data_IF_391963305670
#
_entry.id   IF_391963305670
#
_cell.length_a   1.000
_cell.length_b   1.000
_cell.length_c   1.000
_cell.angle_alpha   90.00
_cell.angle_beta   90.00
_cell.angle_gamma   90.00
#
_symmetry.space_group_name_H-M   'P 1'
#
loop_
_entity.id
_entity.type
_entity.pdbx_description
1 polymer ?
#
# COMPACT_ATOMS: atom_id res chain seq x y z
N UNK A 1 18.24 6.37 4.08
CA UNK A 1 18.21 4.99 4.01
C UNK A 1 19.70 4.25 3.43
N UNK A 2 19.69 2.85 3.94
CA UNK A 2 20.97 2.16 3.70
C UNK A 2 20.87 1.14 2.28
N UNK A 3 21.64 1.14 1.95
CA UNK A 3 21.01 0.17 1.01
C UNK A 3 20.59 -1.51 0.95
N UNK A 4 21.27 -2.17 2.18
CA UNK A 4 20.48 -2.97 2.37
C UNK A 4 18.86 -2.63 2.80
N UNK A 5 18.55 -2.20 3.21
CA UNK A 5 16.94 -1.63 3.83
C UNK A 5 16.27 -1.24 2.83
N UNK A 6 16.68 -0.56 1.69
CA UNK A 6 16.70 -0.18 0.27
C UNK A 6 16.18 -1.74 -0.38
N UNK A 7 16.68 -2.42 -0.44
CA UNK A 7 16.70 -3.91 -0.56
C UNK A 7 15.38 -4.67 -0.40
N UNK A 8 15.54 -4.82 1.13
CA UNK A 8 15.04 -5.50 2.23
C UNK A 8 13.09 -4.92 2.18
N UNK A 9 13.04 -3.60 1.74
CA UNK A 9 12.22 -2.51 1.72
C UNK A 9 11.47 -3.09 0.35
N UNK A 10 11.98 -3.25 -0.85
CA UNK A 10 11.53 -3.62 -2.29
C UNK A 10 11.50 -4.82 -2.17
N UNK A 11 11.63 -5.95 -1.51
CA UNK A 11 11.32 -6.88 -1.46
C UNK A 11 9.98 -7.33 -1.11
N UNK A 12 9.53 -6.67 0.65
CA UNK A 12 8.27 -6.55 1.24
C UNK A 12 7.19 -5.49 0.09
N UNK A 13 7.67 -5.07 -0.59
CA UNK A 13 6.50 -4.03 -1.29
C UNK A 13 6.08 -4.90 -2.58
N UNK A 14 7.16 -5.57 -3.12
CA UNK A 14 6.95 -6.54 -4.67
C UNK A 14 5.92 -7.57 -3.95
N UNK A 15 6.41 -8.37 -2.56
CA UNK A 15 5.26 -9.09 -2.20
C UNK A 15 4.06 -8.85 -1.79
N UNK A 16 3.82 -7.49 -1.82
CA UNK A 16 2.54 -6.60 -1.21
C UNK A 16 2.21 -6.45 -2.62
N UNK A 17 2.70 -5.55 -3.78
CA UNK A 17 2.18 -5.33 -4.95
C UNK A 17 1.57 -6.66 -5.69
N UNK A 18 2.06 -7.49 -5.49
CA UNK A 18 1.71 -9.16 -6.28
C UNK A 18 0.26 -9.63 -5.63
N UNK A 19 0.56 -9.35 -4.58
CA UNK A 19 -0.59 -10.33 -3.27
C UNK A 19 -1.84 -9.37 -3.82
N UNK A 20 -1.84 -7.48 -3.68
CA UNK A 20 -2.63 -6.73 -3.74
C UNK A 20 -3.00 -6.72 -5.98
N UNK A 21 -2.75 -7.33 -6.65
CA UNK A 21 -2.60 -7.29 -7.58
C UNK A 21 -3.49 -8.51 -7.90
N UNK A 22 -3.01 -9.55 -7.03
CA UNK A 22 -4.00 -11.20 -7.44
C UNK A 22 -5.26 -10.38 -6.98
N UNK A 23 -5.67 -10.11 -5.56
CA UNK A 23 -7.08 -9.61 -4.88
C UNK A 23 -7.73 -8.54 -5.99
N UNK A 24 -6.86 -7.41 -6.84
CA UNK A 24 -7.69 -6.58 -7.45
C UNK A 24 -8.08 -6.98 -8.44
N UNK A 25 -7.34 -7.88 -9.25
CA UNK A 25 -7.50 -8.56 -10.58
C UNK A 25 -9.12 -10.04 -10.62
N UNK A 26 -8.69 -10.72 -9.29
CA UNK A 26 -9.56 -11.60 -9.09
C UNK A 26 -10.43 -11.46 -8.39
N UNK A 27 -11.05 -9.98 -7.97
CA UNK A 27 -12.31 -9.55 -6.91
C UNK A 27 -12.69 -8.37 -8.09
N UNK A 28 -12.03 -8.34 -9.37
CA UNK A 28 -12.40 -6.49 -10.16
C UNK A 28 -14.36 -7.19 -10.24
N UNK A 29 -14.79 -7.79 -10.10
CA UNK A 29 -16.24 -7.58 -10.70
C UNK A 29 -17.25 -7.43 -9.51
N UNK A 30 -16.57 -7.38 -8.32
CA UNK A 30 -17.42 -7.04 -7.37
C UNK A 30 -17.12 -6.31 -6.32
N UNK A 31 -17.62 -5.05 -6.98
CA UNK A 31 -17.70 -3.50 -6.17
C UNK A 31 -17.30 -3.89 -4.65
N UNK A 32 -15.85 -3.22 -4.03
CA UNK A 32 -15.81 -3.28 -2.88
C UNK A 32 -15.32 -4.47 -2.29
N UNK A 33 -15.45 -5.54 -2.72
CA UNK A 33 -14.86 -6.99 -1.88
C UNK A 33 -13.72 -6.69 -2.08
N UNK A 34 -12.39 -6.14 -2.62
CA UNK A 34 -11.37 -6.46 -2.46
C UNK A 34 -10.67 -5.54 -1.29
N UNK A 35 -11.59 -4.90 -0.51
CA UNK A 35 -11.28 -3.64 0.06
C UNK A 35 -10.68 -4.15 1.62
N UNK A 36 -11.17 -5.32 2.15
CA UNK A 36 -10.60 -5.92 3.45
C UNK A 36 -9.40 -6.60 3.31
N UNK A 37 -9.24 -7.51 2.19
CA UNK A 37 -8.00 -7.92 1.59
C UNK A 37 -7.28 -7.10 1.64
N UNK A 38 -7.20 -6.00 0.85
CA UNK A 38 -6.08 -5.03 0.55
C UNK A 38 -5.83 -4.68 1.63
N UNK A 39 -6.38 -4.11 2.41
CA UNK A 39 -5.99 -3.19 3.91
C UNK A 39 -5.37 -4.44 4.74
N UNK A 40 -5.46 -5.56 4.53
CA UNK A 40 -4.88 -6.81 5.75
C UNK A 40 -3.41 -6.99 4.64
N UNK A 41 -3.11 -6.83 3.39
CA UNK A 41 -2.13 -6.86 2.79
C UNK A 41 -0.60 -5.32 3.21
N UNK A 42 -1.37 -4.70 3.10
CA UNK A 42 -1.48 -3.39 3.27
C UNK A 42 -1.02 -3.15 4.72
N UNK A 43 -1.56 -3.11 5.76
CA UNK A 43 -0.93 -3.71 7.36
C UNK A 43 0.32 -4.26 7.23
N UNK A 44 0.21 -5.59 6.88
CA UNK A 44 1.00 -6.38 6.86
C UNK A 44 2.56 -6.49 6.40
N UNK A 45 2.65 -5.49 5.14
CA UNK A 45 3.60 -4.85 4.50
C UNK A 45 3.93 -3.79 5.77
N UNK A 46 3.24 -3.03 5.81
CA UNK A 46 3.68 -1.55 7.00
C UNK A 46 4.15 -2.18 8.15
N UNK A 47 3.80 -3.14 8.49
CA UNK A 47 4.50 -3.92 9.71
C UNK A 47 5.77 -4.49 9.60
N UNK A 48 5.87 -5.33 8.54
CA UNK A 48 7.02 -5.81 7.93
C UNK A 48 8.16 -4.42 7.62
N UNK A 49 7.79 -3.49 6.85
CA UNK A 49 8.78 -1.99 6.65
C UNK A 49 8.93 -1.89 7.85
N UNK A 50 8.29 -1.24 9.17
CA UNK A 50 8.98 -1.17 10.40
C UNK A 50 9.83 -1.73 10.72
N UNK A 51 9.71 -3.24 10.59
CA UNK A 51 10.92 -3.81 11.24
C UNK A 51 12.42 -3.86 10.97
N UNK A 52 12.36 -3.93 9.44
CA UNK A 52 13.44 -3.18 8.33
C UNK A 52 14.58 -1.85 8.92
N UNK A 53 13.47 -1.07 9.87
CA UNK A 53 14.27 0.34 10.38
C UNK A 53 14.23 0.25 11.90
N UNK A 54 14.15 -0.92 12.42
CA UNK A 54 14.22 -1.49 13.71
C UNK A 54 12.51 -0.98 14.57
N UNK A 55 11.90 -0.74 13.95
CA UNK A 55 10.62 -0.03 14.29
C UNK A 55 9.50 -1.44 14.61
N UNK A 56 9.20 -1.37 15.76
CA UNK A 56 8.31 -2.69 16.94
C UNK A 56 7.22 -1.81 16.53
N UNK A 57 5.56 -2.03 15.65
CA UNK A 57 4.97 -1.44 15.18
C UNK A 57 3.89 -2.58 15.70
N UNK A 58 2.94 -2.15 16.64
CA UNK A 58 1.45 -2.61 17.24
C UNK A 58 0.36 -2.60 15.51
N UNK A 59 -0.75 -2.59 15.62
CA UNK A 59 -1.49 -2.92 14.38
C UNK A 59 -2.33 -1.31 14.84
N UNK A 60 -2.44 -0.90 15.41
CA UNK A 60 -3.06 0.26 15.80
C UNK A 60 -2.21 1.41 15.11
N UNK A 61 -0.31 1.21 15.80
CA UNK A 61 0.55 2.37 14.75
C UNK A 61 0.39 2.08 13.32
N UNK A 62 0.30 0.95 13.02
CA UNK A 62 0.62 0.22 11.90
C UNK A 62 -0.84 1.14 10.83
N UNK A 63 -1.91 0.72 11.51
CA UNK A 63 -3.28 1.26 10.65
C UNK A 63 -3.36 2.72 10.84
N UNK A 64 -2.27 3.44 11.75
CA UNK A 64 -2.09 5.37 12.10
C UNK A 64 -1.13 5.47 10.54
N UNK A 65 -0.15 5.06 10.59
CA UNK A 65 0.93 5.15 9.78
C UNK A 65 0.67 5.06 8.33
N UNK A 66 -0.78 3.97 8.03
CA UNK A 66 -1.09 3.77 6.10
C UNK A 66 -1.97 4.87 6.34
N UNK A 67 -2.47 4.87 7.55
CA UNK A 67 -3.95 6.39 7.14
C UNK A 67 -3.14 7.62 6.93
N UNK A 68 -1.97 8.17 7.54
CA UNK A 68 -0.71 9.19 7.83
C UNK A 68 -0.25 9.28 5.99
N UNK A 69 0.12 8.04 5.61
CA UNK A 69 1.04 8.06 4.57
C UNK A 69 -0.15 7.81 3.62
N UNK A 70 -1.29 7.73 3.50
CA UNK A 70 -2.46 8.05 2.80
C UNK A 70 -2.81 8.99 2.48
N UNK A 71 -2.92 9.70 3.46
CA UNK A 71 -3.60 11.46 3.45
C UNK A 71 -2.42 11.99 3.26
N UNK A 72 -0.92 11.70 3.10
CA UNK A 72 -0.29 12.56 3.23
C UNK A 72 1.00 12.80 1.50
N UNK A 73 0.66 11.35 1.21
CA UNK A 73 1.42 10.92 -0.22
C UNK A 73 0.72 10.49 -1.20
N UNK A 74 -0.01 9.28 -0.25
CA UNK A 74 -0.37 8.51 -1.75
C UNK A 74 -2.42 9.17 -2.40
N UNK A 75 -2.92 10.02 -1.37
CA UNK A 75 -3.97 11.14 -2.05
C UNK A 75 -3.94 11.91 -3.21
N UNK A 76 -2.96 12.17 -3.47
CA UNK A 76 -3.09 12.17 -4.58
C UNK A 76 -3.14 11.80 -6.01
N UNK A 77 -2.19 10.61 -5.58
CA UNK A 77 -1.69 9.38 -6.97
C UNK A 77 -3.26 8.56 -6.59
N UNK A 78 -3.78 8.13 -5.51
CA UNK A 78 -5.15 7.78 -5.84
C UNK A 78 -6.27 8.75 -6.18
N UNK A 79 -6.18 9.83 -5.77
CA UNK A 79 -7.19 10.67 -6.63
C UNK A 79 -7.02 10.75 -8.22
N UNK A 80 -5.75 10.64 -8.63
CA UNK A 80 -5.16 10.53 -10.21
C UNK A 80 -6.08 9.18 -10.96
N UNK A 81 -5.93 8.32 -9.63
CA UNK A 81 -6.12 6.77 -9.81
C UNK A 81 -8.20 6.36 -9.95
N UNK A 82 -8.22 7.49 -8.92
CA UNK A 82 -10.00 7.68 -8.78
C UNK A 82 -10.83 8.11 -10.01
N UNK A 83 -9.73 9.31 -10.41
CA UNK A 83 -10.61 9.28 -11.52
C UNK A 83 -11.34 8.41 -13.13
N UNK A 84 -10.29 7.48 -12.59
CA UNK A 84 -10.90 6.11 -13.54
C UNK A 84 -11.62 5.17 -12.55
N UNK A 85 -12.29 5.61 -11.47
CA UNK A 85 -13.64 5.02 -10.84
C UNK A 85 -15.15 5.68 -10.95
N UNK A 86 -15.14 6.15 -12.00
CA UNK A 86 -16.04 7.06 -12.11
C UNK A 86 -17.32 6.22 -12.69
N UNK A 87 -18.55 6.23 -12.00
CA UNK A 87 -19.60 5.51 -12.67
C UNK A 87 -19.74 5.89 -14.23
N UNK A 88 -19.80 4.97 -15.42
CA UNK A 88 -20.22 4.99 -16.42
C UNK A 88 -18.41 4.91 -17.12
N UNK A 89 -17.53 5.21 -16.53
CA UNK A 89 -16.37 5.00 -17.49
C UNK A 89 -15.86 3.90 -16.15
N UNK A 90 -16.16 2.63 -16.19
CA UNK A 90 -15.54 1.39 -15.55
C UNK A 90 -15.00 1.74 -14.15
N UNK A 91 -16.08 0.59 -13.46
CA UNK A 91 -15.94 -0.43 -12.63
C UNK A 91 -14.10 -0.87 -12.66
N UNK A 92 -13.27 -0.50 -12.63
CA UNK A 92 -12.46 -1.59 -12.17
C UNK A 92 -10.76 -1.36 -11.91
N UNK A 93 -11.22 -1.78 -10.27
CA UNK A 93 -9.81 -1.56 -9.80
C UNK A 93 -8.79 -2.95 -10.12
N UNK A 94 -8.21 -2.78 -11.42
CA UNK A 94 -7.68 -3.71 -12.15
C UNK A 94 -6.09 -4.10 -11.35
N UNK A 95 -5.94 -5.09 -11.30
CA UNK A 95 -4.75 -5.32 -9.99
C UNK A 95 -3.68 -4.87 -10.36
N UNK A 96 -3.35 -3.87 -11.77
CA UNK A 96 -2.31 -3.08 -12.10
C UNK A 96 -2.40 -1.79 -10.73
N UNK A 97 -3.86 -2.04 -10.98
CA UNK A 97 -4.23 -0.13 -10.04
C UNK A 97 -3.67 -0.46 -8.81
N UNK A 98 -4.71 -1.76 -8.39
CA UNK A 98 -4.19 -1.98 -6.47
C UNK A 98 -2.90 -2.31 -6.59
N UNK A 99 -2.23 -2.90 -7.41
CA UNK A 99 -0.57 -3.21 -7.25
C UNK A 99 0.08 -1.41 -7.46
N UNK A 100 -0.15 -0.74 -8.13
CA UNK A 100 0.51 0.78 -7.66
C UNK A 100 0.21 1.76 -7.08
N UNK A 101 -1.46 1.49 -6.20
CA UNK A 101 -1.52 2.08 -4.93
C UNK A 101 -0.42 1.58 -3.75
N UNK A 102 -0.45 -0.18 -3.58
CA UNK A 102 0.38 -0.38 -2.99
C UNK A 102 1.83 -0.30 -2.50
N UNK A 103 2.14 -0.15 -4.10
CA UNK A 103 3.65 0.62 -4.86
C UNK A 103 4.03 1.57 -4.09
N UNK A 104 3.14 2.62 -4.16
CA UNK A 104 3.26 3.63 -3.30
C UNK A 104 2.86 4.20 -2.23
N UNK A 105 1.95 3.19 -1.83
CA UNK A 105 1.97 3.17 -0.07
C UNK A 105 3.32 2.85 0.65
N UNK A 106 3.93 1.78 -0.13
CA UNK A 106 4.87 1.21 0.51
C UNK A 106 5.90 1.83 0.68
N UNK A 107 6.44 2.81 -0.79
CA UNK A 107 7.25 3.38 -0.68
C UNK A 107 7.36 4.88 0.14
N UNK A 108 5.93 4.83 0.63
CA UNK A 108 5.40 6.72 1.17
C UNK A 108 6.16 5.87 2.62
N UNK A 109 5.66 5.11 3.03
CA UNK A 109 6.04 4.39 4.56
C UNK A 109 7.37 4.50 4.82
N UNK A 110 8.10 3.38 3.94
CA UNK A 110 9.55 3.29 3.74
C UNK A 110 10.43 4.50 3.69
N UNK A 111 10.05 5.71 3.39
CA UNK A 111 10.61 6.54 3.27
C UNK A 111 9.99 7.59 4.85
N UNK A 112 8.71 7.13 5.41
CA UNK A 112 8.54 8.10 6.18
C UNK A 112 9.51 7.35 7.45
N UNK A 113 9.45 5.86 7.65
CA UNK A 113 10.52 5.17 8.58
C UNK A 113 11.92 5.51 8.45
N UNK A 114 12.32 5.82 7.47
CA UNK A 114 13.68 6.06 7.02
C UNK A 114 14.24 7.14 7.43
N UNK A 115 13.10 8.22 7.57
CA UNK A 115 13.30 9.99 8.11
C UNK A 115 12.91 10.17 9.56
N UNK A 116 12.10 8.97 10.28
CA UNK A 116 12.17 8.52 11.66
C UNK A 116 11.02 9.83 12.36
N UNK A 117 10.29 9.55 10.92
CA UNK A 117 8.74 10.04 11.54
C UNK A 117 8.00 9.39 11.96
N UNK A 118 8.24 7.92 11.43
CA UNK A 118 7.70 6.69 11.95
C UNK A 118 8.53 5.70 13.20
#
# INVERSE_FOLDING_TARGET
>A
MTEKQKKDCKKIINVAIASAAAVGGGLAQIPGSDSVPLATIQLTMTISLGKVFGKSLTESSAKAAMGSALASQVGRTISQIAIGWWPGIGNVINGATAAAVTEALGWALAKEFDEGLL
#
